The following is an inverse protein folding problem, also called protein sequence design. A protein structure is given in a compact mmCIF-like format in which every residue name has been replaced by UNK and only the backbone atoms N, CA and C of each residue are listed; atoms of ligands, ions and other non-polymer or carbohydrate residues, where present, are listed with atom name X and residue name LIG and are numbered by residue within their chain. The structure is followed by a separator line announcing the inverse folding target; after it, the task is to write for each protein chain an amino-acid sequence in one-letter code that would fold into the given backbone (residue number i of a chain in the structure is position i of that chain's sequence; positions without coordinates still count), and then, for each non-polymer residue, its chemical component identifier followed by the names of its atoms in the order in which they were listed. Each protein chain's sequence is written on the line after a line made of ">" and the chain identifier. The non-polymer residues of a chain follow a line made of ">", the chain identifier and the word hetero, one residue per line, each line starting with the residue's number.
data_IF_212298641697
#
_entry.id   IF_212298641697
#
_cell.length_a   1.000
_cell.length_b   1.000
_cell.length_c   1.000
_cell.angle_alpha   90.00
_cell.angle_beta   90.00
_cell.angle_gamma   90.00
#
_symmetry.space_group_name_H-M   'P 1'
#
loop_
_entity.id
_entity.type
_entity.pdbx_description
1 polymer ?
#
# COMPACT_ATOMS: atom_id res chain seq x y z
N UNK A 1 -15.00 -5.38 11.57
CA UNK A 1 -14.03 -4.41 11.19
C UNK A 1 -13.33 -3.93 12.39
N UNK A 2 -13.79 -4.33 13.96
CA UNK A 2 -13.24 -4.14 15.24
C UNK A 2 -11.90 -4.78 15.53
N UNK A 3 -11.58 -6.23 14.42
CA UNK A 3 -10.72 -6.63 14.74
C UNK A 3 -9.47 -5.99 14.55
N UNK A 4 -9.38 -4.84 13.38
CA UNK A 4 -8.66 -4.10 12.55
C UNK A 4 -7.97 -2.96 13.76
N UNK A 5 -9.06 -1.94 14.45
CA UNK A 5 -8.80 -1.32 15.62
C UNK A 5 -8.32 -1.63 16.70
N UNK A 6 -8.40 -3.13 17.09
CA UNK A 6 -8.34 -3.92 18.48
C UNK A 6 -7.10 -3.83 18.48
N UNK A 7 -6.25 -4.10 20.01
CA UNK A 7 -4.93 -4.15 20.10
C UNK A 7 -4.56 -5.40 20.08
N UNK A 8 -3.81 -5.85 19.40
CA UNK A 8 -2.72 -7.10 19.08
C UNK A 8 -2.57 -7.94 20.44
N UNK A 9 -3.09 -9.35 19.98
CA UNK A 9 -3.27 -10.07 21.08
C UNK A 9 -1.90 -11.06 21.82
N UNK A 10 -1.96 -10.35 23.11
CA UNK A 10 -0.26 -10.99 23.66
C UNK A 10 0.52 -12.02 23.07
N UNK A 11 -0.29 -13.05 22.81
CA UNK A 11 -0.02 -14.27 22.04
C UNK A 11 0.66 -13.45 20.46
N UNK A 12 0.51 -12.81 19.95
CA UNK A 12 0.49 -12.77 18.42
C UNK A 12 1.58 -11.79 18.48
N UNK A 13 1.30 -10.89 19.49
CA UNK A 13 2.71 -9.93 20.02
C UNK A 13 3.96 -10.36 20.44
N UNK A 14 3.96 -11.50 21.19
CA UNK A 14 5.28 -11.76 21.72
C UNK A 14 5.76 -12.32 20.15
N UNK A 15 5.08 -13.61 19.67
CA UNK A 15 5.39 -13.61 17.52
C UNK A 15 6.07 -12.89 16.88
N UNK A 16 5.46 -11.57 17.23
CA UNK A 16 5.59 -10.58 15.84
C UNK A 16 6.63 -10.14 16.89
N UNK A 17 7.33 -9.83 17.87
CA UNK A 17 8.44 -9.49 18.72
C UNK A 17 9.65 -10.30 18.21
N UNK A 18 9.54 -11.80 18.51
CA UNK A 18 10.61 -12.60 17.76
C UNK A 18 10.51 -12.31 16.06
N UNK A 19 9.63 -12.16 15.33
CA UNK A 19 9.56 -12.10 14.15
C UNK A 19 10.66 -10.93 13.81
N UNK A 20 10.47 -9.22 14.61
CA UNK A 20 11.47 -8.52 14.26
C UNK A 20 12.92 -8.55 14.33
N UNK A 21 13.01 -9.29 15.65
CA UNK A 21 14.14 -10.09 15.88
C UNK A 21 15.35 -10.58 14.88
N UNK A 22 14.68 -11.84 14.12
CA UNK A 22 15.20 -12.27 13.36
C UNK A 22 15.42 -11.70 11.96
N UNK A 23 14.02 -10.95 11.69
CA UNK A 23 14.92 -10.34 10.40
C UNK A 23 15.68 -9.16 10.69
N UNK A 24 15.87 -8.34 11.81
CA UNK A 24 16.62 -7.55 12.41
C UNK A 24 17.95 -7.97 12.59
N UNK A 25 18.11 -8.95 13.08
CA UNK A 25 20.06 -10.06 12.73
C UNK A 25 20.49 -10.41 11.48
N UNK A 26 19.35 -9.97 10.12
CA UNK A 26 19.20 -10.30 8.85
C UNK A 26 19.21 -8.64 8.09
N UNK A 27 19.27 -7.82 8.95
CA UNK A 27 19.49 -6.23 8.25
C UNK A 27 17.78 -6.08 7.76
N UNK A 28 16.99 -6.62 7.73
CA UNK A 28 15.51 -6.39 7.13
C UNK A 28 14.86 -5.42 8.43
N UNK A 29 14.64 -4.09 8.11
CA UNK A 29 14.36 -3.21 9.05
C UNK A 29 12.74 -3.13 9.31
N UNK A 30 12.29 -4.76 9.61
CA UNK A 30 10.61 -4.36 10.14
C UNK A 30 10.22 -3.74 11.33
N UNK A 31 9.13 -2.91 11.05
CA UNK A 31 8.93 -1.88 11.82
C UNK A 31 7.18 -1.88 12.20
N UNK A 32 6.28 -1.62 10.99
CA UNK A 32 5.14 -2.05 11.52
C UNK A 32 4.23 -3.16 11.71
N UNK A 33 3.38 -2.84 12.76
CA UNK A 33 2.60 -3.96 13.09
C UNK A 33 1.41 -3.55 13.26
N UNK A 34 0.11 -4.71 12.45
CA UNK A 34 -1.41 -4.02 13.12
C UNK A 34 -2.28 -5.22 12.55
N UNK A 35 -3.14 -5.37 13.03
CA UNK A 35 -4.38 -6.08 13.08
C UNK A 35 -4.75 -5.99 11.51
N UNK A 36 -5.35 -6.82 10.51
CA UNK A 36 -6.09 -6.96 9.51
C UNK A 36 -7.57 -6.91 9.48
N UNK A 37 -8.21 -7.03 8.60
CA UNK A 37 -9.88 -6.71 9.10
C UNK A 37 -10.35 -8.45 8.86
N UNK A 38 -9.54 -9.42 8.28
CA UNK A 38 -9.83 -10.81 8.72
C UNK A 38 -9.52 -11.52 10.03
N UNK A 39 -10.13 -12.25 10.54
CA UNK A 39 -10.02 -13.09 11.80
C UNK A 39 -8.36 -13.58 11.73
N UNK A 40 -8.23 -12.99 13.25
CA UNK A 40 -6.45 -13.97 12.91
C UNK A 40 -5.56 -13.01 12.09
N UNK A 41 -5.58 -12.06 11.05
CA UNK A 41 -5.04 -11.88 9.96
C UNK A 41 -4.26 -10.64 10.42
N UNK A 42 -2.83 -10.13 10.35
CA UNK A 42 -2.04 -9.40 10.84
C UNK A 42 -1.05 -9.01 9.88
N UNK A 43 -0.51 -7.83 9.67
CA UNK A 43 0.27 -7.19 8.64
C UNK A 43 1.75 -6.71 9.58
N UNK A 44 2.89 -7.02 8.90
CA UNK A 44 3.73 -6.66 9.17
C UNK A 44 4.86 -6.11 8.11
N UNK A 45 5.03 -4.76 8.04
CA UNK A 45 6.19 -4.15 6.91
C UNK A 45 6.92 -3.40 7.65
N UNK A 46 7.93 -3.91 6.99
CA UNK A 46 9.34 -3.08 6.98
C UNK A 46 9.14 -1.57 6.20
N UNK A 47 10.65 -0.99 6.52
CA UNK A 47 10.99 0.17 5.93
C UNK A 47 11.03 -0.06 4.65
N UNK A 48 10.73 0.90 3.89
CA UNK A 48 10.99 0.69 2.21
C UNK A 48 12.59 0.93 2.16
N UNK A 49 12.20 0.18 0.68
CA UNK A 49 14.07 0.07 0.31
C UNK A 49 13.98 -0.16 -1.18
N UNK A 50 15.19 0.27 -1.97
CA UNK A 50 15.22 0.30 -2.89
C UNK A 50 14.54 -1.53 -3.78
N UNK A 51 13.73 -1.38 -4.60
CA UNK A 51 12.81 -2.54 -5.35
C UNK A 51 13.73 -4.35 -5.04
N UNK A 52 14.85 -4.40 -5.37
CA UNK A 52 15.71 -5.29 -5.62
C UNK A 52 15.58 -5.71 -4.08
N UNK A 53 15.94 -5.21 -3.03
CA UNK A 53 16.77 -5.44 -2.06
C UNK A 53 15.10 -4.89 -1.27
N UNK A 54 14.26 -4.68 -1.23
CA UNK A 54 12.81 -5.21 -0.79
C UNK A 54 12.04 -6.41 -1.06
N UNK A 55 12.61 -6.96 -2.59
CA UNK A 55 12.30 -8.44 -2.95
C UNK A 55 12.42 -9.05 -2.10
N UNK A 56 13.77 -9.23 -1.89
CA UNK A 56 14.89 -10.38 -1.34
C UNK A 56 14.67 -10.37 0.49
N UNK A 57 14.25 -9.11 0.90
CA UNK A 57 13.77 -8.99 2.28
C UNK A 57 12.50 -9.40 2.25
N UNK A 58 11.60 -9.25 1.70
CA UNK A 58 10.36 -9.93 1.36
C UNK A 58 9.94 -11.50 1.91
N UNK A 59 11.24 -11.80 0.70
CA UNK A 59 11.50 -13.88 0.32
C UNK A 59 11.66 -13.82 1.96
N UNK A 60 12.84 -13.35 2.37
CA UNK A 60 13.48 -13.99 3.53
C UNK A 60 12.35 -13.81 4.60
N UNK A 61 11.66 -12.74 5.00
CA UNK A 61 10.39 -12.43 5.60
C UNK A 61 9.69 -13.17 5.92
N UNK A 62 8.40 -13.84 4.81
CA UNK A 62 7.89 -14.71 4.57
C UNK A 62 8.81 -16.46 5.39
N UNK A 63 9.70 -16.53 5.03
CA UNK A 63 10.43 -17.63 5.70
C UNK A 63 10.54 -17.68 7.07
N UNK A 64 10.68 -16.34 7.22
CA UNK A 64 11.10 -16.16 9.06
C UNK A 64 9.71 -16.42 9.77
N UNK A 65 8.66 -15.30 9.17
CA UNK A 65 7.44 -15.52 9.66
C UNK A 65 6.84 -17.07 10.15
N UNK A 66 6.88 -17.74 8.85
CA UNK A 66 6.72 -19.33 8.91
C UNK A 66 7.28 -20.19 9.73
N UNK A 67 9.04 -20.02 10.34
CA UNK A 67 9.46 -20.40 11.20
C UNK A 67 9.44 -20.18 12.62
N UNK A 68 9.21 -18.68 12.69
CA UNK A 68 8.73 -18.21 14.18
C UNK A 68 7.61 -18.56 14.63
N UNK A 69 6.87 -18.69 13.66
CA UNK A 69 5.04 -19.38 14.12
C UNK A 69 4.97 -20.34 14.39
N UNK A 70 5.95 -21.54 14.18
CA UNK A 70 6.19 -23.09 14.36
C UNK A 70 6.66 -23.22 15.76
N UNK A 71 8.15 -22.15 16.15
CA UNK A 71 8.32 -22.39 17.73
C UNK A 71 7.18 -21.43 18.64
N UNK A 72 6.36 -20.53 18.63
CA UNK A 72 5.13 -20.38 19.11
C UNK A 72 3.91 -21.03 18.85
N UNK A 73 3.87 -22.47 18.57
CA UNK A 73 3.23 -23.67 18.33
C UNK A 73 1.77 -22.76 17.70
N UNK A 74 2.40 -21.94 16.92
CA UNK A 74 1.09 -21.70 15.22
C UNK A 74 1.44 -21.81 14.22
N UNK A 75 0.67 -21.58 12.64
CA UNK A 75 0.97 -21.71 11.79
C UNK A 75 0.67 -20.30 10.96
N UNK A 76 1.56 -20.05 10.39
CA UNK A 76 1.83 -18.74 8.96
C UNK A 76 1.30 -19.17 7.90
N UNK A 77 -0.12 -18.80 7.49
CA UNK A 77 -0.72 -18.56 6.06
C UNK A 77 -0.42 -17.21 5.74
N UNK A 78 0.27 -17.58 4.60
CA UNK A 78 0.47 -16.22 3.57
C UNK A 78 -0.44 -15.97 2.58
N UNK A 79 -1.73 -15.69 3.16
CA UNK A 79 -3.23 -15.44 2.58
C UNK A 79 -3.71 -14.24 2.66
N UNK A 80 -4.38 -13.70 1.27
CA UNK A 80 -5.29 -12.88 1.06
C UNK A 80 -6.31 -12.96 1.80
N UNK A 81 -7.10 -14.02 1.57
CA UNK A 81 -8.79 -14.23 2.28
C UNK A 81 -8.38 -15.76 2.51
N UNK A 82 -8.40 -15.58 4.08
CA UNK A 82 -8.26 -16.99 4.85
C UNK A 82 -9.28 -17.79 4.80
N UNK A 83 -10.25 -17.36 4.89
CA UNK A 83 -11.98 -17.48 5.16
C UNK A 83 -12.37 -17.18 3.96
N UNK A 84 -13.70 -18.14 3.57
CA UNK A 84 -14.84 -18.19 3.05
C UNK A 84 -15.89 -17.22 3.69
N UNK A 85 -16.17 -16.25 2.90
CA UNK A 85 -17.93 -15.37 3.47
C UNK A 85 -17.14 -14.18 4.27
N UNK A 86 -15.82 -13.99 4.69
CA UNK A 86 -15.01 -12.76 5.38
C UNK A 86 -14.59 -12.18 4.80
N UNK A 87 -14.09 -10.85 5.06
CA UNK A 87 -12.85 -10.23 4.72
C UNK A 87 -12.09 -10.69 4.47
N UNK A 88 -10.87 -9.97 3.71
CA UNK A 88 -9.54 -10.61 4.05
C UNK A 88 -9.13 -9.20 3.31
N UNK A 89 -7.45 -8.63 3.95
CA UNK A 89 -6.38 -7.99 3.10
C UNK A 89 -5.61 -8.50 1.99
N UNK A 90 -5.15 -8.14 0.94
CA UNK A 90 -4.17 -8.16 0.25
C UNK A 90 -2.58 -7.66 0.62
N UNK A 91 -1.74 -7.67 0.02
CA UNK A 91 -0.27 -7.19 0.02
C UNK A 91 -0.55 -6.13 -1.08
N UNK A 92 0.01 -4.81 -0.78
CA UNK A 92 -0.28 -3.90 -1.55
C UNK A 92 0.88 -3.27 -1.37
N UNK A 93 1.84 -2.56 -2.39
CA UNK A 93 3.36 -2.10 -2.36
C UNK A 93 2.63 -1.09 -2.84
N UNK A 94 3.58 0.49 -1.94
CA UNK A 94 3.60 1.72 -1.56
C UNK A 94 5.39 1.62 -2.87
N UNK A 95 4.68 2.45 -3.89
CA UNK A 95 6.72 2.99 -4.36
C UNK A 95 6.38 4.34 -4.93
N UNK A 96 7.78 4.41 -5.32
CA UNK A 96 8.33 5.34 -5.92
C UNK A 96 9.18 5.39 -6.84
N UNK A 97 9.56 6.49 -7.80
CA UNK A 97 10.68 6.68 -8.32
C UNK A 97 11.38 7.79 -8.01
N UNK A 98 12.56 7.19 -8.25
CA UNK A 98 13.62 8.42 -7.23
C UNK A 98 14.76 8.58 -7.94
N UNK A 99 15.51 9.96 -8.52
CA UNK A 99 16.61 9.69 -9.06
C UNK A 99 17.94 9.87 -8.58
N UNK A 100 19.04 9.67 -8.52
CA UNK A 100 20.04 9.24 -7.98
C UNK A 100 20.65 10.39 -7.02
N UNK A 101 20.29 11.13 -7.44
CA UNK A 101 20.60 12.55 -6.60
C UNK A 101 19.32 13.18 -5.54
N UNK A 102 18.46 11.60 -5.09
CA UNK A 102 17.17 11.45 -4.43
C UNK A 102 16.35 12.19 -4.74
N UNK A 103 15.75 12.66 -5.71
CA UNK A 103 14.57 13.40 -5.69
C UNK A 103 13.34 12.82 -6.29
N UNK A 104 12.17 12.68 -5.42
CA UNK A 104 10.95 11.83 -5.66
C UNK A 104 10.43 12.15 -6.77
N UNK A 105 10.44 11.71 -8.14
CA UNK A 105 9.54 12.17 -9.13
C UNK A 105 7.96 12.05 -9.68
N UNK A 106 7.74 11.20 -7.81
CA UNK A 106 6.29 11.01 -7.68
C UNK A 106 5.63 11.96 -6.73
N UNK A 107 6.48 13.10 -6.51
CA UNK A 107 6.08 14.17 -5.23
C UNK A 107 5.37 15.14 -5.82
N UNK A 108 4.47 15.38 -5.67
CA UNK A 108 3.20 16.45 -6.35
C UNK A 108 3.86 17.64 -5.98
N UNK A 109 4.31 17.79 -4.33
CA UNK A 109 4.83 19.12 -3.76
C UNK A 109 3.64 20.17 -3.75
N UNK A 110 3.83 21.42 -3.25
CA UNK A 110 2.75 22.05 -2.66
C UNK A 110 1.99 22.75 -4.33
N UNK A 111 2.68 22.73 -5.53
CA UNK A 111 1.82 23.52 -6.19
C UNK A 111 1.68 22.39 -7.32
N UNK A 112 1.11 21.36 -7.50
CA UNK A 112 1.15 20.24 -8.39
C UNK A 112 0.98 20.64 -10.13
N UNK A 113 -0.03 21.88 -9.95
CA UNK A 113 -0.41 21.87 -11.31
C UNK A 113 0.46 22.86 -12.16
N UNK A 114 1.71 23.47 -11.26
CA UNK A 114 2.84 24.13 -11.87
C UNK A 114 4.27 23.17 -11.91
N UNK A 115 4.16 21.89 -11.41
CA UNK A 115 5.34 20.76 -11.40
C UNK A 115 4.96 19.59 -12.67
N UNK A 116 5.67 20.51 -13.43
CA UNK A 116 5.22 19.61 -15.11
C UNK A 116 6.48 18.62 -15.04
N UNK A 117 7.28 18.48 -14.19
CA UNK A 117 7.61 16.56 -14.11
C UNK A 117 7.21 16.15 -13.45
N UNK A 118 6.58 16.09 -12.43
CA UNK A 118 5.57 15.21 -11.79
C UNK A 118 4.20 14.99 -12.54
N UNK A 119 3.71 16.00 -13.64
CA UNK A 119 2.78 15.58 -13.94
C UNK A 119 3.08 14.72 -15.33
N UNK A 120 3.92 15.22 -16.19
CA UNK A 120 4.72 14.34 -16.68
C UNK A 120 4.94 12.73 -16.74
N UNK A 121 5.47 12.53 -15.73
CA UNK A 121 5.75 11.16 -14.84
C UNK A 121 4.68 10.91 -14.60
N UNK A 122 3.62 11.54 -13.83
CA UNK A 122 2.13 10.98 -13.63
C UNK A 122 1.33 10.25 -14.57
N UNK A 123 1.31 11.23 -15.89
CA UNK A 123 0.60 10.79 -17.06
C UNK A 123 1.53 9.57 -18.12
N UNK A 124 3.16 9.47 -17.74
CA UNK A 124 3.59 8.21 -18.34
C UNK A 124 3.52 6.84 -17.41
N UNK A 125 2.79 7.30 -16.03
CA UNK A 125 2.68 5.97 -15.58
C UNK A 125 1.19 5.42 -15.96
N UNK A 126 0.25 6.69 -15.81
CA UNK A 126 -1.31 6.12 -16.26
C UNK A 126 -1.35 5.54 -17.42
N UNK A 127 -0.59 5.97 -18.63
CA UNK A 127 -0.31 5.60 -20.31
C UNK A 127 -0.16 3.73 -19.65
N UNK A 128 0.89 3.96 -19.11
CA UNK A 128 1.67 2.60 -18.99
C UNK A 128 0.46 1.47 -18.01
N UNK A 129 0.40 1.76 -17.57
CA UNK A 129 -1.03 1.03 -16.22
C UNK A 129 -2.08 0.75 -17.58
N UNK A 130 -2.27 1.71 -18.70
CA UNK A 130 -3.55 1.45 -19.58
C UNK A 130 -3.09 0.30 -20.63
N UNK A 131 -1.83 0.96 -20.82
CA UNK A 131 -1.43 -0.13 -21.88
C UNK A 131 -0.79 -2.12 -21.61
N UNK A 132 -0.87 -1.83 -20.40
CA UNK A 132 0.11 -3.02 -19.62
C UNK A 132 -1.16 -3.39 -19.21
N UNK A 133 -2.46 -3.27 -18.84
CA UNK A 133 -3.47 -3.52 -17.85
C UNK A 133 -3.56 -5.18 -17.24
N UNK A 134 -3.38 -5.86 -19.07
CA UNK A 134 -3.45 -7.07 -18.82
C UNK A 134 -2.19 -8.14 -18.22
N UNK A 135 -0.93 -7.45 -17.96
CA UNK A 135 0.06 -7.48 -16.99
C UNK A 135 -0.14 -7.83 -15.91
N UNK A 136 -0.34 -6.37 -15.52
CA UNK A 136 -1.16 -6.01 -14.14
C UNK A 136 -2.05 -7.24 -13.50
N UNK A 137 -3.07 -7.61 -14.31
CA UNK A 137 -4.23 -8.52 -14.42
C UNK A 137 -3.62 -9.94 -14.04
N UNK A 138 -2.77 -10.35 -14.38
CA UNK A 138 -1.85 -11.68 -14.59
C UNK A 138 -1.27 -12.13 -13.34
N UNK A 139 -0.61 -10.71 -13.18
CA UNK A 139 0.09 -10.70 -11.57
C UNK A 139 -0.92 -10.68 -10.37
N UNK A 140 -1.95 -10.66 -10.77
CA UNK A 140 -3.04 -10.65 -9.29
C UNK A 140 -3.90 -12.04 -9.75
N UNK A 141 -3.68 -12.36 -11.21
CA UNK A 141 -4.81 -13.93 -11.37
C UNK A 141 -3.93 -15.28 -10.75
N UNK A 142 -3.65 -15.50 -9.33
CA UNK A 142 -3.41 -16.79 -8.83
C UNK A 142 -4.68 -17.39 -8.54
N UNK A 143 -4.67 -18.72 -8.89
CA UNK A 143 -5.76 -19.58 -8.24
C UNK A 143 -6.03 -19.27 -6.94
N UNK A 144 -5.14 -18.82 -5.66
CA UNK A 144 -5.77 -18.34 -4.78
C UNK A 144 -6.13 -16.87 -4.47
N UNK A 145 -6.08 -16.15 -5.69
CA UNK A 145 -6.87 -14.81 -5.53
C UNK A 145 -8.21 -14.56 -6.40
N UNK A 146 -8.40 -15.88 -7.33
CA UNK A 146 -10.20 -15.88 -7.79
C UNK A 146 -11.05 -15.37 -6.51
N UNK A 147 -10.87 -15.89 -5.47
CA UNK A 147 -12.22 -15.65 -3.98
C UNK A 147 -11.75 -13.80 -3.48
N UNK A 148 -10.77 -13.83 -4.15
CA UNK A 148 -10.58 -12.35 -3.44
C UNK A 148 -10.59 -11.01 -4.04
N UNK A 149 -10.42 -11.37 -5.42
CA UNK A 149 -11.39 -10.36 -6.23
C UNK A 149 -12.57 -9.67 -6.14
N UNK A 150 -12.74 -8.36 -5.94
CA UNK A 150 -14.56 -8.05 -5.64
C UNK A 150 -14.74 -8.03 -4.26
N UNK A 151 -14.14 -8.74 -3.58
CA UNK A 151 -14.29 -8.34 -2.03
C UNK A 151 -14.17 -6.88 -1.31
N UNK A 152 -14.26 -6.81 -0.44
CA UNK A 152 -14.73 -5.34 0.21
C UNK A 152 -13.42 -4.59 0.29
N UNK A 153 -11.69 -5.21 0.92
CA UNK A 153 -10.52 -5.62 1.05
C UNK A 153 -9.75 -5.59 -0.08
N UNK A 154 -10.44 -6.45 -1.05
CA UNK A 154 -9.45 -6.76 -2.37
C UNK A 154 -10.42 -6.04 -3.73
N UNK A 155 -9.41 -5.71 -4.32
CA UNK A 155 -9.24 -4.82 -5.34
C UNK A 155 -10.23 -5.94 -6.32
N UNK A 156 -11.09 -4.52 -7.11
CA UNK A 156 -11.74 -5.60 -8.30
C UNK A 156 -11.00 -6.25 -9.48
N UNK A 157 -11.76 -6.90 -10.22
CA UNK A 157 -10.68 -7.54 -11.22
C UNK A 157 -10.28 -6.46 -12.33
N UNK A 158 -10.93 -5.22 -12.06
CA UNK A 158 -10.43 -3.82 -13.17
C UNK A 158 -9.70 -3.10 -12.25
N UNK A 159 -8.32 -3.14 -13.03
CA UNK A 159 -7.72 -1.77 -12.46
C UNK A 159 -8.14 -0.59 -12.27
N UNK A 160 -7.77 0.16 -11.60
CA UNK A 160 -8.25 1.39 -11.22
C UNK A 160 -6.84 2.32 -10.99
N UNK A 161 -7.14 3.75 -11.14
CA UNK A 161 -6.11 4.81 -10.31
C UNK A 161 -6.92 5.55 -10.10
N UNK A 162 -6.44 5.55 -8.59
CA UNK A 162 -7.20 7.20 -7.91
C UNK A 162 -6.22 7.70 -7.09
N UNK A 163 -6.22 9.00 -7.90
CA UNK A 163 -5.50 9.98 -7.51
C UNK A 163 -5.80 11.18 -6.60
N UNK A 164 -6.96 11.32 -6.20
CA UNK A 164 -7.80 12.64 -5.31
C UNK A 164 -8.19 13.59 -5.93
N UNK A 165 -8.81 14.12 -5.10
CA UNK A 165 -9.08 15.23 -5.98
C UNK A 165 -8.89 16.68 -6.16
N UNK A 166 -7.74 16.52 -5.58
CA UNK A 166 -6.83 17.64 -6.02
C UNK A 166 -6.02 17.37 -7.09
N UNK A 167 -5.37 16.51 -7.43
CA UNK A 167 -5.06 15.84 -8.61
C UNK A 167 -6.05 15.94 -10.05
N UNK A 168 -7.19 14.97 -9.45
CA UNK A 168 -7.78 15.03 -10.55
C UNK A 168 -8.96 16.68 -11.28
N UNK A 169 -8.62 17.11 -10.28
CA UNK A 169 -8.91 18.81 -10.42
C UNK A 169 -7.81 19.35 -11.27
N UNK A 170 -6.36 19.29 -11.95
CA UNK A 170 -5.42 19.67 -12.24
C UNK A 170 -5.87 18.83 -13.63
N UNK A 171 -5.85 17.88 -13.57
CA UNK A 171 -6.19 16.93 -14.66
C UNK A 171 -7.11 17.08 -15.58
N UNK A 172 -8.54 17.16 -15.13
CA UNK A 172 -9.47 17.66 -15.71
C UNK A 172 -9.39 19.12 -16.42
N UNK A 173 -8.59 20.44 -15.63
CA UNK A 173 -8.13 21.40 -16.24
C UNK A 173 -7.44 21.21 -17.91
N UNK A 174 -6.00 20.44 -17.76
CA UNK A 174 -5.68 19.82 -18.53
C UNK A 174 -6.31 19.31 -20.09
N UNK A 175 -6.99 18.23 -19.25
CA UNK A 175 -8.07 17.73 -20.56
C UNK A 175 -9.02 18.89 -20.94
N UNK A 176 -9.05 19.80 -20.34
CA UNK A 176 -10.52 20.83 -20.78
C UNK A 176 -10.28 21.91 -21.74
N UNK A 177 -8.70 22.84 -20.66
CA UNK A 177 -8.43 23.68 -21.75
C UNK A 177 -6.90 23.62 -21.83
N UNK A 178 -6.31 22.78 -21.85
CA UNK A 178 -4.76 22.59 -22.21
C UNK A 178 -4.00 23.06 -21.29
N UNK A 179 -4.51 23.84 -19.90
CA UNK A 179 -3.53 24.48 -19.06
C UNK A 179 -4.30 24.19 -17.72
N UNK A 180 -3.36 24.08 -16.58
CA UNK A 180 -3.74 24.18 -15.30
C UNK A 180 -3.34 25.14 -14.93
N UNK A 181 -4.21 25.99 -14.15
CA UNK A 181 -4.20 27.31 -13.39
C UNK A 181 -4.03 27.43 -11.54
N UNK A 182 -4.61 26.37 -11.31
CA UNK A 182 -5.06 26.09 -9.98
C UNK A 182 -4.55 24.65 -9.49
N UNK A 183 -4.56 24.51 -8.37
CA UNK A 183 -5.60 23.35 -7.51
C UNK A 183 -5.97 23.16 -6.09
N UNK A 184 -6.60 22.50 -6.58
CA UNK A 184 -7.85 22.38 -4.79
C UNK A 184 -6.78 22.46 -3.76
N UNK A 185 -6.98 22.78 -3.12
CA UNK A 185 -6.15 22.63 -1.37
C UNK A 185 -6.63 21.21 -0.68
N UNK A 186 -5.40 20.66 -0.82
CA UNK A 186 -5.71 19.21 0.54
C UNK A 186 -6.50 19.35 1.30
N UNK A 187 -7.82 18.55 1.61
CA UNK A 187 -8.95 18.65 2.67
C UNK A 187 -8.18 18.26 4.00
N UNK A 188 -7.60 18.72 5.52
CA UNK A 188 -7.49 18.18 6.61
C UNK A 188 -8.72 17.51 6.83
N UNK A 189 -9.07 15.87 7.44
CA UNK A 189 -9.84 15.45 7.68
C UNK A 189 -9.53 15.72 9.50
N UNK A 190 -10.90 16.76 10.07
CA UNK A 190 -11.07 16.76 11.31
C UNK A 190 -11.34 15.98 12.00
N UNK A 191 -10.74 15.15 12.88
CA UNK A 191 -11.20 13.83 13.41
C UNK A 191 -11.66 14.22 15.16
N UNK A 192 -11.69 15.09 15.11
CA UNK A 192 -12.76 15.76 16.64
C UNK A 192 -11.87 15.55 17.52
N UNK A 193 -10.78 14.93 17.50
CA UNK A 193 -10.01 14.65 18.65
C UNK A 193 -8.43 15.88 18.47
N UNK A 194 -8.58 17.04 19.87
CA UNK A 194 -7.48 17.41 19.44
C UNK A 194 -5.91 17.42 19.87
N UNK A 195 -6.06 15.95 20.17
CA UNK A 195 -5.00 15.54 20.75
C UNK A 195 -3.83 14.38 18.90
N UNK A 196 -5.04 14.26 18.65
CA UNK A 196 -4.43 13.85 17.01
C UNK A 196 -3.74 14.40 15.97
N UNK A 197 -2.36 14.12 15.36
CA UNK A 197 -2.15 15.18 14.05
C UNK A 197 -2.99 14.94 13.22
N UNK A 198 -3.26 16.10 12.82
CA UNK A 198 -3.82 16.52 11.28
C UNK A 198 -3.00 15.68 10.36
N UNK A 199 -4.70 15.06 9.73
CA UNK A 199 -4.21 13.83 8.85
C UNK A 199 -4.96 14.95 7.41
N UNK A 200 -3.93 14.86 6.69
CA UNK A 200 -4.59 15.21 5.63
C UNK A 200 -5.34 14.24 4.56
N UNK A 201 -6.60 14.91 4.48
CA UNK A 201 -7.32 13.37 3.26
C UNK A 201 -7.14 14.00 2.44
N UNK A 202 -5.72 13.97 1.71
CA UNK A 202 -5.10 13.82 0.12
C UNK A 202 -4.99 12.43 -0.09
N UNK A 203 -5.68 11.95 -1.03
CA UNK A 203 -5.58 10.89 -1.47
C UNK A 203 -4.50 10.55 -2.45
N UNK A 204 -2.93 11.38 -2.93
CA UNK A 204 -1.87 11.28 -2.63
C UNK A 204 -1.15 10.16 -2.14
N UNK A 205 -1.45 10.18 -0.99
CA UNK A 205 -0.74 8.61 0.01
C UNK A 205 -1.39 7.89 -0.49
N UNK A 206 -2.00 7.33 -1.11
CA UNK A 206 -2.63 6.25 -1.39
C UNK A 206 -2.96 6.33 -2.60
N UNK A 207 -2.27 6.10 -3.46
CA UNK A 207 -1.95 5.72 -5.20
C UNK A 207 -2.03 4.08 -5.36
N UNK A 208 -3.18 3.65 -5.00
CA UNK A 208 -3.38 1.98 -4.74
C UNK A 208 -3.59 1.91 -6.52
N UNK A 209 -2.41 1.68 -7.17
CA UNK A 209 -2.62 0.55 -8.18
C UNK A 209 -2.93 -0.70 -7.39
N UNK A 210 -3.73 -1.03 -7.24
CA UNK A 210 -4.00 -2.94 -6.76
C UNK A 210 -3.87 -3.24 -8.32
N UNK A 211 -2.83 -4.31 -8.13
CA UNK A 211 -3.20 -5.19 -9.05
C UNK A 211 -4.39 -6.26 -8.72
#
# INVERSE_FOLDING_TARGET
>A
DDHYFGSIRQRISAYMKEVNEECWKLGIPAKTQHNEVAPAQHELAPIYAPVNIAADQNQMMMRILKKVASRHGMRCVLHEKPFAGVNGSGKHNNWSLTTDDGINLLDPGKTPHENIQFLLVLTCILKAVDEHADLLRESAADVGNDQRLGGHEAPPAVISVFLGEQLEDVLEQLVSTGTATHSKKGSKLETGVKTLPDFMKDATDRNRTSP
#
